data_IF_925861940902
#
_entry.id   IF_925861940902
#
_cell.length_a   1.000
_cell.length_b   1.000
_cell.length_c   1.000
_cell.angle_alpha   90.00
_cell.angle_beta   90.00
_cell.angle_gamma   90.00
#
_symmetry.space_group_name_H-M   'P 1'
#
loop_
_entity.id
_entity.type
_entity.pdbx_description
1 polymer ?
#
# COMPACT_ATOMS: atom_id res chain seq x y z
N UNK A 1 -16.91 -5.74 16.35
CA UNK A 1 -15.82 -6.14 16.95
C UNK A 1 -15.00 -6.46 15.30
N UNK A 2 -14.05 -6.08 14.74
CA UNK A 2 -14.09 -6.70 12.93
C UNK A 2 -12.87 -7.76 13.78
N UNK A 3 -13.00 -9.34 13.46
CA UNK A 3 -12.35 -10.07 13.80
C UNK A 3 -10.76 -9.91 13.62
N UNK A 4 -9.74 -10.16 13.85
CA UNK A 4 -8.28 -10.78 13.20
C UNK A 4 -8.21 -11.06 11.67
N UNK A 5 -9.15 -11.87 11.62
CA UNK A 5 -9.39 -12.70 10.34
C UNK A 5 -9.88 -11.73 9.08
N UNK A 6 -11.02 -11.01 9.88
CA UNK A 6 -11.12 -9.96 8.60
C UNK A 6 -10.30 -8.53 8.31
N UNK A 7 -9.87 -8.43 9.33
CA UNK A 7 -8.41 -7.66 9.14
C UNK A 7 -7.72 -7.95 8.58
N UNK A 8 -7.38 -8.93 8.66
CA UNK A 8 -6.04 -9.70 7.73
C UNK A 8 -6.97 -9.71 6.02
N UNK A 9 -7.89 -10.08 6.02
CA UNK A 9 -8.41 -9.96 4.69
C UNK A 9 -8.88 -8.85 4.13
N UNK A 10 -9.35 -7.65 4.45
CA UNK A 10 -9.24 -6.58 3.91
C UNK A 10 -8.03 -5.57 3.68
N UNK A 11 -6.73 -5.97 4.65
CA UNK A 11 -5.71 -5.67 4.93
C UNK A 11 -4.98 -6.13 3.20
N UNK A 12 -4.85 -7.63 3.19
CA UNK A 12 -4.76 -7.83 1.74
C UNK A 12 -5.38 -8.02 0.69
N UNK A 13 -6.73 -7.77 0.28
CA UNK A 13 -7.44 -7.02 -0.33
C UNK A 13 -7.05 -5.89 -0.84
N UNK A 14 -6.61 -4.74 -0.01
CA UNK A 14 -5.87 -3.51 -0.45
C UNK A 14 -4.83 -3.50 -0.93
N UNK A 15 -3.95 -4.58 -0.56
CA UNK A 15 -2.75 -5.06 -0.76
C UNK A 15 -2.69 -5.20 -2.09
N UNK A 16 -3.32 -6.25 -2.56
CA UNK A 16 -3.12 -6.82 -4.05
C UNK A 16 -4.19 -5.67 -4.87
N UNK A 17 -4.75 -5.22 -4.52
CA UNK A 17 -5.33 -3.80 -5.56
C UNK A 17 -4.46 -2.73 -5.86
N UNK A 18 -3.52 -2.74 -4.69
CA UNK A 18 -2.13 -1.66 -4.97
C UNK A 18 -1.51 -2.45 -5.87
N UNK A 19 -1.14 -3.60 -5.77
CA UNK A 19 -0.16 -4.29 -6.85
C UNK A 19 -0.49 -4.28 -8.12
N UNK A 20 -1.78 -4.75 -8.11
CA UNK A 20 -2.73 -4.70 -9.44
C UNK A 20 -2.33 -3.20 -10.53
N UNK A 21 -2.53 -2.10 -9.08
CA UNK A 21 -2.98 -1.06 -10.11
C UNK A 21 -1.67 -0.38 -10.63
N UNK A 22 -0.26 -0.79 -10.01
CA UNK A 22 1.14 -1.00 -10.06
C UNK A 22 1.37 -1.51 -11.65
N UNK A 23 0.85 -2.19 -11.03
CA UNK A 23 1.09 -3.58 -12.46
C UNK A 23 0.52 -2.69 -13.84
N UNK A 24 -0.55 -2.17 -13.82
CA UNK A 24 -1.31 -1.85 -14.98
C UNK A 24 -1.07 -0.57 -15.42
N UNK A 25 -0.17 0.12 -14.42
CA UNK A 25 0.19 1.31 -14.57
C UNK A 25 1.60 1.34 -15.52
N UNK A 26 2.48 0.10 -15.11
CA UNK A 26 3.48 -0.60 -16.43
C UNK A 26 3.26 -0.93 -17.63
N UNK A 27 1.95 -1.75 -17.19
CA UNK A 27 1.57 -1.98 -18.84
C UNK A 27 1.29 -0.82 -19.77
N UNK A 28 0.87 0.08 -19.19
CA UNK A 28 0.54 1.33 -20.28
C UNK A 28 1.81 2.89 -19.85
N UNK A 29 3.03 1.97 -20.10
CA UNK A 29 4.21 2.46 -19.95
C UNK A 29 4.63 3.68 -19.04
N UNK A 30 3.54 4.01 -18.06
CA UNK A 30 3.30 5.23 -17.44
C UNK A 30 4.48 4.95 -15.90
N UNK A 31 5.17 3.84 -15.35
CA UNK A 31 6.09 4.00 -14.34
C UNK A 31 6.98 2.69 -15.44
N UNK A 32 8.20 3.19 -15.07
CA UNK A 32 9.55 1.77 -15.76
C UNK A 32 9.26 1.34 -15.21
N UNK A 33 9.68 -0.09 -15.58
CA UNK A 33 9.87 -1.53 -15.10
C UNK A 33 10.80 -1.43 -13.91
N UNK A 34 11.72 -1.23 -14.11
CA UNK A 34 13.01 -1.28 -13.27
C UNK A 34 12.47 -0.40 -11.83
N UNK A 35 11.91 0.59 -12.12
CA UNK A 35 11.49 1.21 -10.95
C UNK A 35 9.93 0.23 -10.42
N UNK A 36 9.53 -0.19 -11.12
CA UNK A 36 8.22 -1.23 -10.64
C UNK A 36 9.00 -2.27 -9.58
N UNK A 37 10.05 -2.53 -10.60
CA UNK A 37 10.49 -3.80 -9.70
C UNK A 37 11.28 -3.74 -8.41
N UNK A 38 12.00 -2.24 -8.62
CA UNK A 38 12.70 -1.99 -7.24
C UNK A 38 11.93 -1.54 -6.13
N UNK A 39 11.34 -0.87 -6.25
CA UNK A 39 9.78 -0.30 -5.17
C UNK A 39 8.89 -1.55 -5.54
N UNK A 40 8.95 -2.57 -5.74
CA UNK A 40 7.89 -3.86 -5.63
C UNK A 40 8.64 -5.10 -4.34
N UNK A 41 9.51 -4.67 -4.06
CA UNK A 41 10.76 -5.30 -3.24
C UNK A 41 9.78 -4.94 -1.70
N UNK A 42 10.08 -3.71 -1.04
CA UNK A 42 9.63 -2.94 0.28
C UNK A 42 8.15 -3.27 0.46
N UNK A 43 7.24 -3.26 -0.97
CA UNK A 43 5.67 -3.43 -0.52
C UNK A 43 5.67 -5.24 -0.25
N UNK A 44 6.64 -6.42 -0.74
CA UNK A 44 6.50 -7.43 -0.60
C UNK A 44 6.92 -7.98 0.83
N UNK A 45 8.56 -7.45 1.23
CA UNK A 45 9.11 -7.31 2.22
C UNK A 45 7.72 -7.43 3.60
N UNK A 46 7.67 -6.02 3.24
CA UNK A 46 6.60 -5.52 4.63
C UNK A 46 4.62 -6.34 4.44
N UNK A 47 4.51 -6.93 3.45
CA UNK A 47 3.45 -7.71 3.21
C UNK A 47 3.45 -8.71 4.17
N UNK A 48 4.81 -9.67 3.81
CA UNK A 48 4.95 -11.02 4.84
C UNK A 48 5.17 -10.38 6.33
N UNK A 49 5.77 -9.50 6.91
CA UNK A 49 5.82 -9.00 8.56
C UNK A 49 3.96 -8.11 8.91
N UNK A 50 3.40 -7.67 8.44
CA UNK A 50 2.20 -7.77 8.37
C UNK A 50 1.06 -8.55 8.15
N UNK A 51 1.46 -9.56 7.66
CA UNK A 51 0.35 -10.97 7.44
C UNK A 51 1.36 -11.87 9.01
N UNK A 52 2.19 -11.28 9.43
CA UNK A 52 2.67 -11.92 10.59
C UNK A 52 2.02 -10.96 12.11
N UNK A 53 1.04 -10.16 12.02
CA UNK A 53 0.81 -9.08 12.67
C UNK A 53 2.15 -8.24 13.87
N UNK A 54 2.84 -8.39 13.50
CA UNK A 54 4.37 -7.33 13.83
C UNK A 54 3.87 -5.77 13.83
N UNK A 55 3.80 -5.55 15.16
CA UNK A 55 3.28 -4.03 15.46
C UNK A 55 4.57 -3.15 14.70
N UNK A 56 5.30 -3.49 14.91
CA UNK A 56 6.64 -2.67 14.30
C UNK A 56 6.37 -2.59 13.08
N UNK A 57 6.38 -3.61 12.39
CA UNK A 57 6.30 -3.64 10.69
C UNK A 57 5.38 -2.54 10.35
N UNK A 58 4.32 -2.24 10.67
CA UNK A 58 2.92 -1.20 10.53
C UNK A 58 3.53 0.26 10.30
N UNK A 59 4.13 0.09 11.80
CA UNK A 59 4.26 1.58 11.81
C UNK A 59 5.75 1.69 10.42
N UNK A 60 6.70 1.35 10.53
CA UNK A 60 7.85 1.50 9.53
C UNK A 60 6.63 1.03 7.94
N UNK A 61 6.46 0.86 7.42
CA UNK A 61 4.90 0.80 6.17
C UNK A 61 4.49 1.76 6.17
N UNK A 62 4.29 2.55 7.04
CA UNK A 62 3.59 4.57 7.33
C UNK A 62 4.58 5.04 6.14
N UNK A 63 5.81 5.08 6.99
CA UNK A 63 6.82 5.56 6.26
C UNK A 63 6.96 5.13 5.00
N UNK A 64 7.29 3.74 4.87
CA UNK A 64 7.47 3.70 3.02
C UNK A 64 6.08 3.97 2.64
N UNK A 65 4.71 3.51 3.08
CA UNK A 65 3.62 4.41 2.24
C UNK A 65 3.54 6.00 2.01
N UNK A 66 4.42 6.49 2.47
CA UNK A 66 4.57 7.92 2.37
C UNK A 66 5.36 8.42 0.96
N UNK A 67 6.57 7.22 0.68
CA UNK A 67 7.44 7.62 -0.45
C UNK A 67 6.25 6.78 -1.69
N UNK A 68 5.47 5.85 -1.44
CA UNK A 68 4.48 5.86 -2.71
C UNK A 68 3.50 6.30 -2.54
N UNK A 69 2.90 7.13 -1.75
CA UNK A 69 2.19 8.35 -1.15
C UNK A 69 2.84 9.78 -2.85
N UNK A 70 4.20 9.92 -2.26
CA UNK A 70 4.81 11.30 -2.85
C UNK A 70 4.67 10.67 -4.51
N UNK A 71 5.06 9.25 -4.34
CA UNK A 71 5.41 8.90 -6.21
C UNK A 71 3.99 9.18 -7.04
N UNK A 72 2.83 9.03 -5.98
CA UNK A 72 1.95 8.67 -6.90
C UNK A 72 1.73 10.33 -6.86
N UNK A 73 1.41 10.91 -6.28
CA UNK A 73 0.91 12.27 -6.29
C UNK A 73 1.47 13.05 -7.31
N UNK A 74 2.84 13.04 -7.70
CA UNK A 74 3.82 13.98 -8.69
C UNK A 74 3.12 13.43 -9.81
N UNK A 75 2.45 12.19 -10.12
CA UNK A 75 1.78 11.97 -11.65
C UNK A 75 0.38 12.21 -10.97
N UNK A 76 -0.20 12.55 -10.29
CA UNK A 76 -1.37 12.81 -10.53
C UNK A 76 -1.26 14.55 -10.88
N UNK A 77 -0.80 14.96 -9.50
CA UNK A 77 -0.53 16.50 -10.23
C UNK A 77 0.44 17.46 -10.53
N UNK A 78 1.39 16.74 -10.83
CA UNK A 78 2.57 17.04 -11.67
C UNK A 78 2.70 16.88 -12.71
N UNK A 79 1.67 15.61 -13.63
CA UNK A 79 1.99 15.52 -14.51
C UNK A 79 0.59 15.28 -15.44
N UNK A 80 0.10 14.66 -16.80
CA UNK A 80 -1.14 14.63 -17.09
C UNK A 80 -1.54 13.56 -16.43
N UNK A 81 -2.70 14.07 -15.89
CA UNK A 81 -3.08 13.39 -14.69
C UNK A 81 -4.41 12.08 -15.45
N UNK A 82 -4.07 10.65 -14.76
CA UNK A 82 -4.79 10.09 -15.42
C UNK A 82 -5.86 9.07 -14.41
N UNK A 83 -7.17 8.23 -14.29
CA UNK A 83 -7.59 8.22 -13.60
C UNK A 83 -7.00 6.80 -12.80
N UNK A 84 -6.12 5.98 -13.29
CA UNK A 84 -5.54 4.83 -12.67
C UNK A 84 -4.54 5.45 -11.62
N UNK A 85 -3.93 6.70 -11.80
CA UNK A 85 -2.84 7.31 -10.71
C UNK A 85 -3.72 7.54 -9.66
N UNK A 86 -5.06 8.28 -10.18
CA UNK A 86 -5.86 8.91 -8.84
C UNK A 86 -6.38 7.94 -8.26
N UNK A 87 -6.76 6.83 -8.42
CA UNK A 87 -6.83 5.28 -7.94
C UNK A 87 -5.94 4.35 -6.62
N UNK A 88 -4.49 5.09 -7.76
CA UNK A 88 -3.62 4.23 -6.77
C UNK A 88 -3.16 5.30 -5.82
N UNK A 89 -3.40 6.72 -5.86
CA UNK A 89 -2.96 7.42 -4.90
C UNK A 89 -4.34 7.07 -3.38
N UNK A 90 -5.49 6.91 -3.97
CA UNK A 90 -6.55 6.57 -3.20
C UNK A 90 -6.46 4.98 -2.40
N UNK A 91 -6.03 4.46 -3.21
CA UNK A 91 -6.09 3.15 -2.33
C UNK A 91 -4.72 3.17 -1.21
N UNK A 92 -3.66 3.69 -1.86
CA UNK A 92 -2.40 4.40 -0.94
C UNK A 92 -2.55 5.00 0.34
N UNK A 93 -3.63 5.80 0.67
CA UNK A 93 -4.47 6.73 2.05
C UNK A 93 -4.97 5.27 2.36
N UNK A 94 -6.24 4.47 1.70
CA UNK A 94 -6.36 3.56 2.52
C UNK A 94 -5.76 2.88 3.03
N UNK A 95 -4.73 2.13 2.20
CA UNK A 95 -3.42 1.29 2.76
C UNK A 95 -3.25 2.03 3.99
N UNK A 96 -2.57 3.27 4.23
CA UNK A 96 -2.12 4.39 4.95
C UNK A 96 -2.43 3.95 6.21
N UNK A 97 -4.25 4.05 6.29
CA UNK A 97 -5.23 4.62 7.40
C UNK A 97 -5.44 3.04 8.08
N UNK A 98 -5.45 1.99 7.17
CA UNK A 98 -5.52 0.92 7.84
C UNK A 98 -3.98 0.79 8.40
N UNK A 99 -2.98 0.86 8.24
CA UNK A 99 -1.70 0.12 8.66
C UNK A 99 -1.42 0.99 9.92
N UNK A 100 -1.92 2.48 9.96
CA UNK A 100 -2.05 3.20 11.16
C UNK A 100 -2.29 2.87 12.42
N UNK A 101 -3.91 2.46 12.19
CA UNK A 101 -4.73 1.72 12.79
C UNK A 101 -4.57 -0.10 13.24
N UNK A 102 -3.80 -1.03 12.91
CA UNK A 102 -3.22 -1.22 12.59
C UNK A 102 -2.86 -2.24 13.96
N UNK A 103 -1.64 -0.88 14.40
CA UNK A 103 -1.35 -1.70 16.29
C UNK A 103 -2.45 -1.57 17.30
N UNK A 104 -3.00 -0.35 17.00
CA UNK A 104 -4.43 -0.55 17.80
C UNK A 104 -5.68 -1.28 17.53
N UNK A 105 -5.63 -2.10 17.18
CA UNK A 105 -6.26 -2.95 16.18
C UNK A 105 -5.91 -4.34 17.46
N UNK A 106 -5.02 -4.70 16.59
CA UNK A 106 -3.72 -5.77 17.06
C UNK A 106 -3.88 -5.66 19.04
N UNK A 107 -4.13 -4.69 19.61
CA UNK A 107 -3.97 -4.82 20.82
C UNK A 107 -5.22 -5.09 21.57
N UNK A 108 -5.68 -4.78 21.27
CA UNK A 108 -7.78 -4.74 21.68
C UNK A 108 -7.87 -6.18 21.40
N UNK A 109 -7.08 -7.09 20.91
CA UNK A 109 -7.68 -8.86 20.25
C UNK A 109 -6.57 -9.44 20.76
N UNK A 110 -5.70 -8.85 21.13
CA UNK A 110 -4.75 -9.74 21.80
C UNK A 110 -5.12 -9.62 23.77
#
# INVERSE_FOLDING_TARGET
MLSIKKYKHITNFIFLTLFLLKITNVFLGRIDIILFLAWSFPLLAFYVFINKLIIRSYQWFCFVLLIYFLSSSIRVFGTSAFWLDIAELIVICLLFVQMMFGPKIINRMN
#
